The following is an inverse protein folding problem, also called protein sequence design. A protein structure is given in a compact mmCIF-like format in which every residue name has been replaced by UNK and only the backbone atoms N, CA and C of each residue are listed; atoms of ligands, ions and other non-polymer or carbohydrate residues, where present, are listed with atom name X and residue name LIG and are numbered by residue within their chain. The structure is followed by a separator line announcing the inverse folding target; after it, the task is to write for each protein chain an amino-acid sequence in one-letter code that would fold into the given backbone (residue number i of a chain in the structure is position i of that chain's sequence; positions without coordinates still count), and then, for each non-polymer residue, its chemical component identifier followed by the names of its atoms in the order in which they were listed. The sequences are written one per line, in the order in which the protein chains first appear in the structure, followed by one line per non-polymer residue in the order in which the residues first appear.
data_IF_717596960045
#
_entry.id   IF_717596960045
#
_cell.length_a   1.000
_cell.length_b   1.000
_cell.length_c   1.000
_cell.angle_alpha   90.00
_cell.angle_beta   90.00
_cell.angle_gamma   90.00
#
_symmetry.space_group_name_H-M   'P 1'
#
loop_
_entity.id
_entity.type
_entity.pdbx_description
1 polymer ?
#
# COMPACT_ATOMS: atom_id res chain seq x y z
N UNK A 1 16.66 3.60 -26.79
CA UNK A 1 17.22 5.02 -27.06
C UNK A 1 17.36 5.70 -25.79
N UNK A 2 18.47 5.94 -25.13
CA UNK A 2 18.38 6.40 -23.63
C UNK A 2 17.77 5.95 -22.51
N UNK A 3 18.20 5.19 -21.39
CA UNK A 3 18.27 5.03 -20.46
C UNK A 3 18.02 6.67 -20.13
N UNK A 4 17.36 7.37 -19.27
CA UNK A 4 17.86 8.40 -18.26
C UNK A 4 17.90 8.43 -17.04
N UNK A 5 19.07 8.14 -16.53
CA UNK A 5 18.93 8.53 -15.06
C UNK A 5 18.47 8.77 -13.81
N UNK A 6 18.90 7.07 -13.80
CA UNK A 6 18.16 6.77 -12.23
C UNK A 6 19.33 6.82 -11.09
N UNK A 7 20.15 7.20 -11.67
CA UNK A 7 21.62 7.11 -10.51
C UNK A 7 22.39 8.85 -10.35
N UNK A 8 22.03 9.89 -10.98
CA UNK A 8 21.59 10.91 -10.46
C UNK A 8 21.76 11.52 -9.43
N UNK A 9 20.89 11.63 -8.28
CA UNK A 9 20.12 11.39 -7.65
C UNK A 9 20.39 10.95 -6.28
N UNK A 10 21.24 10.20 -6.41
CA UNK A 10 21.68 9.82 -4.90
C UNK A 10 22.73 10.26 -4.45
N UNK A 11 23.70 10.65 -4.45
CA UNK A 11 25.01 11.87 -4.33
C UNK A 11 24.79 13.26 -3.83
N UNK A 12 23.67 13.47 -3.93
CA UNK A 12 23.34 14.93 -3.41
C UNK A 12 23.27 14.68 -1.75
N UNK A 13 23.58 15.76 -1.08
CA UNK A 13 23.64 15.81 0.47
C UNK A 13 21.98 15.76 1.16
N UNK A 14 20.96 16.25 0.19
CA UNK A 14 19.70 16.45 0.44
C UNK A 14 18.84 15.73 -0.97
N UNK A 15 18.64 13.97 -1.00
CA UNK A 15 18.15 13.38 -1.76
C UNK A 15 16.56 12.83 -0.67
N UNK A 16 15.55 13.58 -0.49
CA UNK A 16 14.49 12.85 0.16
C UNK A 16 13.59 12.82 -0.97
N UNK A 17 13.00 11.51 -1.21
CA UNK A 17 11.58 11.23 -1.88
C UNK A 17 10.21 11.25 -1.04
N UNK A 18 9.38 11.93 -1.48
CA UNK A 18 8.01 11.61 -1.12
C UNK A 18 7.27 13.02 -0.14
N UNK A 19 8.67 13.89 0.46
CA UNK A 19 8.19 15.09 1.02
C UNK A 19 9.41 16.02 1.09
N UNK A 20 9.37 17.58 0.96
CA UNK A 20 9.90 18.33 0.58
C UNK A 20 11.20 18.17 1.67
N UNK A 21 12.23 18.50 1.82
CA UNK A 21 13.41 18.12 2.64
C UNK A 21 13.44 19.07 4.36
N UNK A 22 12.69 20.88 3.91
CA UNK A 22 12.53 21.00 4.56
C UNK A 22 11.58 20.36 5.79
N UNK A 23 10.55 20.08 5.81
CA UNK A 23 9.75 19.13 6.08
C UNK A 23 10.20 17.93 7.02
N UNK A 24 11.75 17.35 6.57
CA UNK A 24 11.57 16.27 6.87
C UNK A 24 12.64 16.70 8.34
N UNK A 25 13.14 17.94 7.81
CA UNK A 25 13.87 18.33 9.06
C UNK A 25 13.27 19.13 10.04
N UNK A 26 12.25 19.15 9.83
CA UNK A 26 11.00 19.89 10.72
C UNK A 26 11.06 18.79 11.87
N UNK A 27 10.20 17.59 11.29
CA UNK A 27 9.98 16.57 11.46
C UNK A 27 11.01 15.69 12.85
N UNK A 28 12.34 16.05 12.02
CA UNK A 28 13.29 15.68 13.30
C UNK A 28 13.77 16.79 13.83
N UNK A 29 13.38 17.28 13.92
CA UNK A 29 13.72 18.39 15.34
C UNK A 29 12.72 18.39 16.59
N UNK A 30 11.86 18.02 15.63
CA UNK A 30 10.40 18.75 16.29
C UNK A 30 9.84 16.67 16.92
N UNK A 31 10.47 16.23 16.56
CA UNK A 31 10.59 14.44 16.59
C UNK A 31 8.93 14.32 16.67
N UNK A 32 8.36 14.75 15.49
CA UNK A 32 6.75 14.52 15.19
C UNK A 32 6.62 13.58 14.02
N UNK A 33 5.89 12.49 14.56
CA UNK A 33 6.10 11.19 13.84
C UNK A 33 4.93 11.63 12.29
N UNK A 34 4.35 12.82 12.68
CA UNK A 34 2.93 13.00 11.38
C UNK A 34 3.06 14.18 10.90
N UNK A 35 4.60 14.49 10.36
CA UNK A 35 4.72 16.61 10.05
C UNK A 35 3.23 17.03 8.93
N UNK A 36 2.79 15.81 8.44
CA UNK A 36 1.60 16.24 7.22
C UNK A 36 2.37 16.08 5.92
N UNK A 37 2.56 15.42 6.08
CA UNK A 37 3.30 14.68 4.70
C UNK A 37 2.51 13.03 4.10
N UNK A 38 2.92 12.69 2.82
CA UNK A 38 2.54 11.14 1.91
C UNK A 38 3.77 10.57 2.57
N UNK A 39 4.51 10.61 3.42
CA UNK A 39 5.31 9.83 3.51
C UNK A 39 6.70 10.41 3.24
N UNK A 40 7.91 9.48 3.42
CA UNK A 40 9.60 10.03 2.82
C UNK A 40 10.27 9.26 3.48
N UNK A 41 11.68 9.04 2.56
CA UNK A 41 12.57 7.89 2.46
C UNK A 41 13.76 8.64 2.30
N UNK A 42 15.17 9.07 2.15
CA UNK A 42 15.86 9.20 1.46
C UNK A 42 17.39 9.93 2.30
N UNK A 43 18.25 10.35 1.77
CA UNK A 43 19.18 11.03 3.03
C UNK A 43 18.94 12.73 3.32
N UNK A 44 19.11 12.69 4.28
CA UNK A 44 19.35 14.15 4.74
C UNK A 44 20.74 14.46 5.77
N UNK A 45 21.31 15.45 5.48
CA UNK A 45 22.48 15.96 6.37
C UNK A 45 23.42 14.62 7.12
N UNK A 46 23.37 13.92 5.86
CA UNK A 46 24.72 12.59 6.06
C UNK A 46 23.72 11.28 6.46
N UNK A 47 22.63 11.49 7.05
CA UNK A 47 21.80 10.51 7.38
C UNK A 47 20.69 10.17 6.47
N UNK A 48 20.43 8.68 6.48
CA UNK A 48 19.34 7.95 6.17
C UNK A 48 18.75 8.06 7.40
N UNK A 49 17.04 8.54 6.78
CA UNK A 49 15.85 9.07 6.93
C UNK A 49 14.41 8.04 6.47
N UNK A 50 13.99 7.44 7.53
CA UNK A 50 12.29 6.69 6.89
C UNK A 50 11.37 6.72 7.90
N UNK A 51 9.86 7.50 7.09
CA UNK A 51 8.89 7.95 7.89
C UNK A 51 8.26 6.75 9.02
N UNK A 52 7.56 7.25 9.51
CA UNK A 52 7.16 6.12 10.61
C UNK A 52 6.26 4.84 9.81
N UNK A 53 5.39 4.84 9.30
CA UNK A 53 5.42 3.97 8.16
C UNK A 53 5.47 3.09 7.30
N UNK A 54 6.95 4.12 6.87
CA UNK A 54 7.68 3.38 5.82
C UNK A 54 7.11 3.36 4.00
N UNK A 55 6.26 4.41 4.07
CA UNK A 55 5.83 4.27 2.74
C UNK A 55 6.61 4.80 1.56
N UNK A 56 7.87 5.43 2.03
CA UNK A 56 8.91 5.21 1.03
C UNK A 56 9.81 3.97 1.32
N UNK A 57 10.05 2.65 0.58
CA UNK A 57 11.01 1.90 0.41
C UNK A 57 12.67 2.85 0.68
N UNK A 58 12.97 2.21 1.43
CA UNK A 58 14.82 2.53 1.76
C UNK A 58 15.69 1.13 2.14
N UNK A 59 17.06 1.09 1.23
CA UNK A 59 17.54 0.40 1.67
C UNK A 59 19.27 0.86 1.90
N UNK A 60 19.76 -0.14 2.22
CA UNK A 60 21.65 0.25 2.46
C UNK A 60 22.25 -0.58 2.20
N UNK A 61 23.67 -0.71 1.16
CA UNK A 61 24.96 -1.55 1.94
C UNK A 61 25.39 -1.53 2.79
N UNK A 62 25.43 -1.85 3.87
CA UNK A 62 26.06 -1.40 5.25
C UNK A 62 27.42 -2.06 5.40
N UNK A 63 28.66 -1.30 4.79
CA UNK A 63 29.71 -1.30 5.24
C UNK A 63 30.55 -1.39 6.81
N UNK A 64 30.24 -2.18 7.21
CA UNK A 64 31.16 -2.68 8.99
C UNK A 64 30.73 -1.83 9.76
N UNK A 65 29.47 -1.35 9.10
CA UNK A 65 28.06 -0.93 10.33
C UNK A 65 27.59 0.48 9.74
N UNK A 66 28.23 1.29 8.85
CA UNK A 66 28.50 2.44 8.60
C UNK A 66 27.14 2.74 7.50
N UNK A 67 26.78 3.89 7.36
CA UNK A 67 25.92 4.00 5.93
C UNK A 67 26.59 4.10 4.85
N UNK A 68 26.74 2.98 3.69
CA UNK A 68 27.47 2.81 2.78
C UNK A 68 26.51 2.82 1.65
N UNK A 69 26.48 2.41 0.38
CA UNK A 69 25.83 2.72 -0.53
C UNK A 69 24.24 2.50 -0.12
N UNK A 70 23.48 3.13 -1.31
CA UNK A 70 21.69 3.17 -0.37
C UNK A 70 21.01 3.63 -1.85
N UNK A 71 19.99 2.97 -1.63
CA UNK A 71 18.96 2.78 -3.14
C UNK A 71 17.26 2.94 -2.34
N UNK A 72 16.46 3.42 -3.16
CA UNK A 72 14.99 2.89 -3.01
C UNK A 72 14.48 1.68 -3.87
N UNK A 73 15.65 1.29 -4.70
CA UNK A 73 15.52 0.07 -5.22
C UNK A 73 16.40 -1.22 -4.87
N UNK A 74 16.09 -2.34 -3.74
CA UNK A 74 16.88 -3.19 -3.48
C UNK A 74 17.52 -4.07 -4.59
N UNK A 75 17.18 -3.83 -5.88
CA UNK A 75 17.92 -4.37 -6.65
C UNK A 75 18.99 -3.63 -7.29
N UNK A 76 18.94 -2.66 -7.22
CA UNK A 76 20.20 -1.77 -6.98
C UNK A 76 21.74 -1.95 -6.76
N UNK A 77 21.34 -2.73 -5.14
CA UNK A 77 22.34 -2.81 -4.29
C UNK A 77 22.79 -4.43 -4.25
N UNK A 78 24.05 -4.58 -3.73
CA UNK A 78 24.99 -5.89 -3.95
C UNK A 78 24.59 -6.77 -2.27
N UNK A 79 24.30 -6.40 -1.25
CA UNK A 79 23.66 -6.63 -0.13
C UNK A 79 22.45 -6.12 0.49
N UNK A 80 21.48 -5.59 0.12
CA UNK A 80 20.27 -4.79 0.63
C UNK A 80 19.82 -5.00 1.95
N UNK A 81 20.26 -3.91 3.14
CA UNK A 81 19.29 -4.16 4.26
C UNK A 81 18.29 -2.69 4.66
N UNK A 82 17.12 -3.30 4.80
CA UNK A 82 15.89 -2.49 4.92
C UNK A 82 16.20 -1.07 6.14
N UNK A 83 15.72 0.13 6.01
CA UNK A 83 16.16 0.78 7.02
C UNK A 83 14.84 0.47 7.26
N UNK A 84 14.56 0.45 8.85
CA UNK A 84 13.14 0.47 9.59
C UNK A 84 12.67 1.43 9.26
N UNK A 85 11.36 1.38 9.08
CA UNK A 85 9.88 2.57 9.41
C UNK A 85 10.12 3.75 10.69
N UNK A 86 10.59 4.55 10.57
CA UNK A 86 10.68 5.52 12.15
C UNK A 86 11.59 5.63 12.64
N UNK A 87 13.16 4.98 11.82
CA UNK A 87 14.44 5.08 12.14
C UNK A 87 15.38 6.31 11.06
N UNK A 88 16.46 6.66 11.80
CA UNK A 88 17.14 6.85 11.35
C UNK A 88 18.34 6.40 11.28
N UNK A 89 19.45 6.34 10.07
CA UNK A 89 20.35 5.51 10.07
C UNK A 89 21.95 6.25 9.78
N UNK A 90 23.09 6.33 10.46
CA UNK A 90 23.98 7.15 10.18
C UNK A 90 25.26 6.05 10.68
N UNK A 91 26.45 7.19 10.77
CA UNK A 91 27.61 6.01 10.80
C UNK A 91 27.37 5.47 12.54
N UNK A 92 26.79 5.92 13.54
CA UNK A 92 26.93 5.77 14.56
C UNK A 92 25.95 4.75 14.94
N UNK A 93 24.91 4.36 14.12
CA UNK A 93 24.01 3.37 13.72
C UNK A 93 22.61 3.24 13.12
N UNK A 94 21.22 2.47 14.20
CA UNK A 94 20.23 2.56 13.91
C UNK A 94 19.53 3.18 15.18
N UNK A 95 18.76 4.41 14.73
CA UNK A 95 18.28 4.91 16.24
C UNK A 95 16.71 5.17 15.71
N UNK A 96 15.85 4.33 16.86
CA UNK A 96 14.23 5.04 15.99
C UNK A 96 13.81 6.56 16.59
N UNK A 97 13.76 6.96 15.63
CA UNK A 97 13.24 8.50 16.33
C UNK A 97 11.94 8.58 16.56
N UNK A 98 11.30 8.02 15.51
CA UNK A 98 9.52 7.74 15.39
C UNK A 98 8.79 6.72 15.51
N UNK A 99 7.45 7.28 16.64
CA UNK A 99 6.71 6.19 16.78
C UNK A 99 5.43 6.33 16.54
N UNK A 100 4.31 5.38 16.54
CA UNK A 100 3.21 5.86 15.91
C UNK A 100 2.89 6.38 17.09
N UNK A 101 1.94 7.73 17.12
CA UNK A 101 1.48 8.45 18.46
C UNK A 101 0.42 7.14 18.87
N UNK A 102 0.12 7.33 20.49
CA UNK A 102 -0.95 7.08 21.14
C UNK A 102 -2.09 7.72 21.39
N UNK A 103 -3.10 8.00 20.62
CA UNK A 103 -3.92 9.23 20.37
C UNK A 103 -4.83 8.37 21.26
N UNK A 104 -5.74 8.99 22.37
CA UNK A 104 -6.89 8.94 23.04
C UNK A 104 -8.10 9.00 21.90
N UNK A 105 -8.92 8.06 22.48
CA UNK A 105 -9.95 8.11 21.45
C UNK A 105 -11.33 9.37 21.63
N UNK A 106 -11.33 10.07 20.93
CA UNK A 106 -12.19 11.52 20.30
C UNK A 106 -13.89 10.69 20.70
N UNK A 107 -13.91 11.43 21.81
CA UNK A 107 -15.33 11.09 22.64
C UNK A 107 -16.35 11.52 22.07
N UNK A 108 -16.90 12.41 21.20
CA UNK A 108 -17.74 12.85 20.22
C UNK A 108 -17.54 12.34 18.70
N UNK A 109 -18.28 11.33 18.39
CA UNK A 109 -18.38 10.43 17.35
C UNK A 109 -18.41 11.55 16.38
N UNK A 110 -19.87 12.33 15.85
CA UNK A 110 -19.71 13.21 15.21
C UNK A 110 -18.55 13.93 14.34
N UNK A 111 -17.89 14.30 15.97
CA UNK A 111 -16.60 15.51 15.31
C UNK A 111 -15.59 14.08 15.12
N UNK A 112 -15.45 13.15 15.29
CA UNK A 112 -14.37 12.10 14.98
C UNK A 112 -15.00 11.72 13.80
N UNK A 113 -16.01 11.52 12.50
CA UNK A 113 -16.12 11.17 11.74
C UNK A 113 -16.11 12.52 10.68
N UNK A 114 -16.60 13.96 11.34
CA UNK A 114 -15.75 14.66 10.65
C UNK A 114 -14.79 15.42 10.52
N UNK A 115 -13.74 14.57 11.66
CA UNK A 115 -12.30 14.85 11.54
C UNK A 115 -11.48 13.92 10.21
N UNK A 116 -12.21 12.50 9.93
CA UNK A 116 -11.93 11.75 8.90
C UNK A 116 -11.98 12.70 7.72
N UNK A 117 -13.36 13.02 7.44
CA UNK A 117 -13.67 13.93 6.16
C UNK A 117 -12.77 14.99 6.15
N UNK A 118 -12.37 15.61 6.99
CA UNK A 118 -11.64 16.96 5.95
C UNK A 118 -10.25 16.35 6.29
N UNK A 119 -9.60 15.29 6.55
CA UNK A 119 -8.29 14.31 6.88
C UNK A 119 -8.15 14.08 5.25
N UNK A 120 -9.37 13.33 4.81
CA UNK A 120 -9.37 13.05 3.39
C UNK A 120 -9.42 13.96 2.63
N UNK A 121 -10.55 14.94 2.86
CA UNK A 121 -10.29 16.05 1.76
C UNK A 121 -8.50 16.44 1.66
N UNK A 122 -8.20 16.90 2.90
CA UNK A 122 -6.65 17.58 3.03
C UNK A 122 -5.87 16.72 1.92
N UNK A 123 -5.97 15.29 2.48
CA UNK A 123 -4.96 14.14 1.78
C UNK A 123 -5.55 13.96 0.17
N UNK A 124 -6.56 14.35 -0.50
CA UNK A 124 -7.00 14.54 -1.83
C UNK A 124 -6.41 15.46 -2.75
N UNK A 125 -6.32 17.20 -2.06
CA UNK A 125 -6.21 18.24 -2.55
C UNK A 125 -4.62 18.00 -2.26
N UNK A 126 -3.97 17.40 -1.60
CA UNK A 126 -2.24 17.08 -2.28
C UNK A 126 -1.73 16.29 -3.37
N UNK A 127 -3.12 15.64 -3.87
CA UNK A 127 -2.76 14.70 -5.09
C UNK A 127 -2.26 15.37 -6.31
N UNK A 128 -1.10 15.40 -6.84
CA UNK A 128 -0.51 16.23 -8.29
C UNK A 128 -1.07 14.66 -9.23
N UNK A 129 -2.29 14.90 -9.82
CA UNK A 129 -3.27 14.18 -11.07
C UNK A 129 -2.40 14.14 -12.26
N UNK A 130 -1.18 14.64 -12.56
CA UNK A 130 -0.62 14.84 -13.54
C UNK A 130 -0.06 13.40 -13.66
N UNK A 131 -0.17 12.73 -14.72
CA UNK A 131 0.46 11.17 -15.18
C UNK A 131 -0.35 10.71 -14.36
N UNK A 132 -1.41 10.77 -13.68
CA UNK A 132 -2.33 9.87 -13.24
C UNK A 132 -2.92 9.06 -13.47
N UNK A 133 -2.71 8.06 -12.91
CA UNK A 133 -4.29 6.65 -13.33
C UNK A 133 -4.44 5.88 -11.43
N UNK A 134 -6.00 5.56 -11.40
CA UNK A 134 -6.47 4.90 -10.18
C UNK A 134 -6.26 3.28 -10.77
N UNK A 135 -5.77 2.80 -9.31
CA UNK A 135 -6.05 0.72 -9.62
C UNK A 135 -7.68 0.98 -8.78
N UNK A 136 -8.48 0.69 -9.93
CA UNK A 136 -9.83 0.60 -9.44
C UNK A 136 -10.55 -0.81 -9.65
N UNK A 137 -10.85 -0.59 -7.66
CA UNK A 137 -10.96 -2.21 -7.80
C UNK A 137 -12.38 -2.68 -7.40
N UNK A 138 -13.38 -1.31 -7.45
CA UNK A 138 -14.78 -1.19 -7.30
C UNK A 138 -15.42 -1.24 -5.99
N UNK A 139 -14.20 -1.96 -4.58
CA UNK A 139 -14.53 -1.31 -3.45
C UNK A 139 -14.74 0.81 -2.77
N UNK A 140 -14.92 0.96 -1.54
CA UNK A 140 -15.23 2.08 -1.34
C UNK A 140 -13.90 2.93 -1.25
N UNK A 141 -12.54 2.10 -1.10
CA UNK A 141 -11.56 2.70 -0.73
C UNK A 141 -11.17 3.62 -2.07
N UNK A 142 -11.07 2.54 -3.40
CA UNK A 142 -11.04 2.52 -4.93
C UNK A 142 -12.00 4.10 -5.24
N UNK A 143 -13.02 3.78 -5.01
CA UNK A 143 -14.10 4.71 -4.83
C UNK A 143 -14.30 5.77 -4.59
N UNK A 144 -13.45 6.17 -3.57
CA UNK A 144 -13.07 7.53 -3.39
C UNK A 144 -12.27 7.78 -4.28
N UNK A 145 -11.51 7.35 -4.80
CA UNK A 145 -10.14 7.88 -5.06
C UNK A 145 -10.56 8.35 -6.44
N UNK A 146 -11.23 7.21 -7.17
CA UNK A 146 -12.06 7.32 -8.40
C UNK A 146 -13.18 8.65 -8.35
N UNK A 147 -13.77 9.02 -7.17
CA UNK A 147 -14.96 9.81 -7.26
C UNK A 147 -13.88 11.27 -7.27
N UNK A 148 -13.16 11.43 -6.50
CA UNK A 148 -12.38 12.83 -6.01
C UNK A 148 -10.91 12.60 -7.38
N UNK A 149 -10.87 12.07 -7.92
CA UNK A 149 -9.60 12.20 -8.69
C UNK A 149 -9.58 12.30 -10.07
N UNK A 150 -9.67 13.04 -10.64
CA UNK A 150 -9.83 13.18 -12.79
C UNK A 150 -8.89 12.72 -13.43
N UNK A 151 -8.68 11.08 -13.03
CA UNK A 151 -7.95 9.98 -13.28
C UNK A 151 -8.73 8.80 -13.98
N UNK A 152 -8.03 7.99 -15.47
CA UNK A 152 -8.21 7.16 -15.65
C UNK A 152 -8.33 5.83 -15.23
N UNK A 153 -9.55 5.31 -14.93
CA UNK A 153 -9.24 4.23 -13.72
C UNK A 153 -9.44 2.73 -14.46
N UNK A 154 -8.42 1.73 -13.64
CA UNK A 154 -8.15 0.48 -14.26
C UNK A 154 -8.34 -0.49 -13.35
N UNK A 155 -8.86 -1.45 -13.78
CA UNK A 155 -9.17 -2.42 -13.10
C UNK A 155 -8.39 -3.82 -13.65
N UNK A 156 -8.60 -4.58 -12.90
CA UNK A 156 -7.78 -6.40 -14.04
C UNK A 156 -8.33 -7.65 -12.64
N UNK A 157 -8.32 -8.67 -13.30
CA UNK A 157 -8.93 -9.78 -12.83
C UNK A 157 -9.07 -10.92 -13.96
N UNK A 158 -9.23 -12.21 -14.10
CA UNK A 158 -9.75 -13.59 -14.84
C UNK A 158 -10.99 -12.65 -15.07
N UNK A 159 -11.72 -13.50 -16.05
CA UNK A 159 -12.85 -13.28 -16.72
C UNK A 159 -13.88 -13.64 -15.93
N UNK A 160 -14.89 -13.13 -15.75
CA UNK A 160 -16.19 -13.33 -14.67
C UNK A 160 -15.77 -13.38 -13.04
N UNK A 161 -14.26 -12.50 -12.80
CA UNK A 161 -14.09 -12.30 -11.51
C UNK A 161 -15.14 -11.51 -11.12
N UNK A 162 -15.30 -11.53 -9.64
CA UNK A 162 -16.21 -10.86 -9.02
C UNK A 162 -15.77 -8.94 -8.71
N UNK A 163 -14.62 -8.90 -8.97
CA UNK A 163 -13.74 -8.04 -8.52
C UNK A 163 -14.15 -7.29 -10.31
N UNK A 164 -14.34 -7.91 -11.24
CA UNK A 164 -14.40 -7.14 -12.48
C UNK A 164 -15.74 -6.26 -12.17
N UNK A 165 -16.65 -7.35 -11.68
CA UNK A 165 -18.37 -7.75 -11.99
C UNK A 165 -18.30 -5.87 -11.18
N UNK A 166 -17.69 -6.11 -10.09
CA UNK A 166 -17.72 -4.77 -9.19
C UNK A 166 -17.27 -3.67 -9.64
N UNK A 167 -16.23 -3.68 -10.11
CA UNK A 167 -15.81 -2.55 -10.87
C UNK A 167 -16.70 -1.91 -11.74
N UNK A 168 -16.56 -2.39 -12.60
CA UNK A 168 -17.85 -2.24 -13.65
C UNK A 168 -18.87 -1.28 -13.23
N UNK A 169 -19.63 -2.08 -12.24
CA UNK A 169 -20.93 -1.54 -11.62
C UNK A 169 -21.15 -0.55 -10.93
N UNK A 170 -19.69 -0.47 -10.38
CA UNK A 170 -18.80 1.12 -9.72
C UNK A 170 -18.61 2.48 -10.21
N UNK A 171 -17.92 1.69 -11.93
CA UNK A 171 -17.36 2.80 -12.31
C UNK A 171 -19.22 3.32 -13.13
N UNK A 172 -19.54 2.43 -13.56
CA UNK A 172 -20.98 2.93 -14.05
C UNK A 172 -22.24 3.61 -13.18
N UNK A 173 -21.96 4.20 -11.76
CA UNK A 173 -22.78 4.60 -10.47
C UNK A 173 -21.90 5.42 -10.28
N UNK A 174 -20.64 5.90 -10.59
CA UNK A 174 -20.00 6.93 -10.40
C UNK A 174 -20.08 7.97 -12.08
N UNK A 175 -20.13 7.35 -13.30
CA UNK A 175 -20.24 8.06 -14.50
C UNK A 175 -19.02 7.87 -14.82
N UNK A 176 -17.98 7.14 -14.95
CA UNK A 176 -16.03 7.08 -15.00
C UNK A 176 -16.18 5.86 -16.33
N UNK A 177 -15.63 6.58 -17.18
CA UNK A 177 -15.01 5.20 -17.87
C UNK A 177 -13.84 4.12 -17.28
N UNK A 178 -14.26 3.11 -17.49
CA UNK A 178 -13.32 1.91 -17.05
C UNK A 178 -12.59 0.96 -17.80
N UNK A 179 -11.12 1.03 -17.91
CA UNK A 179 -9.99 0.27 -18.41
C UNK A 179 -10.27 -0.96 -17.93
N UNK A 180 -10.28 -1.94 -18.04
CA UNK A 180 -10.08 -3.61 -17.86
C UNK A 180 -9.13 -4.23 -18.58
N UNK A 181 -8.35 -4.85 -17.49
CA UNK A 181 -7.28 -5.60 -17.57
C UNK A 181 -7.91 -7.69 -17.71
N UNK A 182 -7.99 -8.02 -18.51
CA UNK A 182 -8.76 -9.73 -18.44
C UNK A 182 -7.41 -10.03 -18.53
N UNK A 183 -7.08 -11.17 -17.09
CA UNK A 183 -6.13 -12.17 -17.56
C UNK A 183 -6.19 -13.41 -17.86
N UNK A 184 -5.09 -13.88 -17.83
CA UNK A 184 -5.22 -15.12 -18.72
C UNK A 184 -4.08 -16.16 -17.52
N UNK A 185 -3.56 -17.08 -17.99
CA UNK A 185 -2.57 -18.08 -17.24
C UNK A 185 -1.52 -17.59 -17.67
N UNK A 186 -1.06 -17.01 -18.96
CA UNK A 186 -0.06 -16.88 -19.46
C UNK A 186 1.10 -15.30 -18.69
N UNK A 187 -0.30 -14.12 -18.43
CA UNK A 187 -0.32 -13.15 -17.53
C UNK A 187 0.41 -13.12 -16.82
N UNK A 188 -0.30 -14.26 -15.71
CA UNK A 188 0.23 -14.68 -14.23
C UNK A 188 1.80 -15.21 -13.95
N UNK A 189 2.23 -15.97 -14.94
CA UNK A 189 3.67 -16.93 -15.30
C UNK A 189 4.09 -16.24 -15.87
N UNK A 190 4.44 -14.92 -16.30
CA UNK A 190 5.28 -14.14 -16.76
C UNK A 190 5.37 -12.98 -15.92
N UNK A 191 4.44 -12.96 -15.11
CA UNK A 191 4.55 -11.48 -14.17
C UNK A 191 5.02 -12.09 -12.43
N UNK A 192 5.15 -13.34 -12.32
CA UNK A 192 5.86 -13.80 -11.25
C UNK A 192 7.42 -13.79 -11.01
N UNK A 193 8.56 -13.86 -11.97
CA UNK A 193 9.74 -13.11 -12.27
C UNK A 193 9.89 -12.15 -11.71
N UNK A 194 9.20 -10.76 -12.57
CA UNK A 194 9.43 -9.93 -12.38
C UNK A 194 9.04 -9.09 -10.63
N UNK A 195 7.58 -9.87 -10.50
CA UNK A 195 7.38 -9.34 -9.13
C UNK A 195 8.51 -9.93 -7.51
N UNK A 196 8.61 -11.06 -8.21
CA UNK A 196 9.75 -12.12 -7.02
C UNK A 196 11.21 -11.25 -7.02
N UNK A 197 11.52 -10.80 -8.19
CA UNK A 197 12.64 -9.89 -8.11
C UNK A 197 12.95 -8.50 -7.49
N UNK A 198 11.36 -7.68 -7.77
CA UNK A 198 11.21 -6.64 -7.10
C UNK A 198 10.89 -6.79 -5.86
N UNK A 199 11.02 -7.79 -5.20
CA UNK A 199 9.94 -7.55 -3.70
C UNK A 199 11.07 -8.41 -3.08
N UNK A 200 11.82 -9.40 -3.44
CA UNK A 200 12.72 -10.37 -2.83
C UNK A 200 11.89 -11.19 -2.55
N UNK A 201 9.81 -11.78 -2.80
CA UNK A 201 9.69 -12.62 -1.77
C UNK A 201 9.31 -13.32 -2.63
N UNK A 202 9.33 -14.84 -2.28
CA UNK A 202 8.36 -16.19 -2.95
C UNK A 202 7.00 -16.40 -2.38
N UNK A 203 6.88 -15.47 -0.76
CA UNK A 203 5.65 -16.56 -0.24
C UNK A 203 4.36 -16.27 -1.14
N UNK A 204 3.51 -17.48 -0.80
CA UNK A 204 2.60 -17.23 -1.79
C UNK A 204 1.42 -16.32 -1.99
N UNK A 205 1.56 -15.88 -0.44
CA UNK A 205 0.55 -14.81 0.16
C UNK A 205 0.91 -13.19 -0.35
N UNK A 206 1.98 -13.05 -0.49
CA UNK A 206 2.86 -11.74 -0.81
C UNK A 206 2.83 -11.76 -2.57
N UNK A 207 2.78 -13.02 -3.25
CA UNK A 207 3.22 -12.89 -4.29
C UNK A 207 1.47 -12.46 -5.05
N UNK A 208 0.33 -13.53 -4.66
CA UNK A 208 -0.70 -13.59 -4.77
C UNK A 208 -1.26 -11.83 -4.92
N UNK A 209 -0.77 -11.05 -3.80
CA UNK A 209 -1.67 -9.71 -3.71
C UNK A 209 -0.70 -9.01 -4.72
N UNK A 210 0.50 -8.71 -4.77
CA UNK A 210 1.48 -8.33 -5.99
C UNK A 210 0.90 -8.16 -7.46
N UNK A 211 0.75 -9.87 -7.65
CA UNK A 211 0.29 -10.32 -9.04
C UNK A 211 -0.68 -9.06 -10.23
N UNK A 212 -2.03 -8.86 -9.03
CA UNK A 212 -2.70 -7.88 -9.51
C UNK A 212 -2.29 -6.82 -9.55
N UNK A 213 -1.79 -6.04 -8.64
CA UNK A 213 -0.85 -4.94 -8.35
C UNK A 213 0.01 -4.28 -9.66
N UNK A 214 0.89 -5.17 -9.73
CA UNK A 214 2.09 -5.31 -11.31
C UNK A 214 1.15 -5.44 -12.38
N UNK A 215 0.03 -6.35 -12.64
CA UNK A 215 -0.43 -6.54 -14.10
C UNK A 215 -1.36 -4.87 -14.72
N UNK A 216 -1.91 -4.58 -13.35
CA UNK A 216 -2.80 -3.55 -13.60
C UNK A 216 -1.81 -1.72 -13.80
N UNK A 217 -0.17 -2.14 -12.50
CA UNK A 217 0.46 -1.36 -12.78
C UNK A 217 0.72 -1.30 -14.75
N UNK A 218 1.63 -2.58 -14.79
CA UNK A 218 1.96 -2.53 -16.17
C UNK A 218 1.25 -1.88 -17.03
N UNK A 219 -0.05 -2.75 -17.48
CA UNK A 219 -0.75 -1.74 -18.41
C UNK A 219 -0.90 -0.41 -18.18
N UNK A 220 -1.35 0.35 -17.15
CA UNK A 220 -0.96 1.59 -16.96
C UNK A 220 0.23 2.39 -17.06
N UNK A 221 1.25 1.65 -17.32
CA UNK A 221 2.66 1.99 -17.75
C UNK A 221 2.61 1.74 -19.33
N UNK A 222 2.38 0.88 -20.20
CA UNK A 222 2.22 0.81 -21.39
C UNK A 222 0.81 1.50 -22.09
N UNK A 223 0.26 2.05 -21.39
CA UNK A 223 -0.73 3.13 -21.62
C UNK A 223 -0.11 4.87 -21.91
N UNK A 224 1.08 4.80 -20.67
CA UNK A 224 1.91 6.15 -21.28
C UNK A 224 1.75 6.83 -19.89
N UNK A 225 1.03 6.23 -18.68
CA UNK A 225 0.97 6.76 -17.75
C UNK A 225 2.47 6.44 -16.62
N UNK A 226 2.27 7.62 -16.09
CA UNK A 226 3.69 7.87 -14.87
C UNK A 226 3.64 7.22 -13.59
N UNK A 227 2.14 7.01 -13.59
CA UNK A 227 2.29 7.11 -11.83
C UNK A 227 0.48 6.53 -11.62
N UNK A 228 0.31 5.38 -10.40
CA UNK A 228 -0.67 4.72 -10.47
C UNK A 228 -0.92 4.95 -8.97
N UNK A 229 -1.90 5.89 -8.37
CA UNK A 229 -2.97 6.15 -7.25
C UNK A 229 -3.59 4.72 -6.65
N UNK A 230 -3.28 4.52 -5.60
CA UNK A 230 -4.16 2.97 -4.68
C UNK A 230 -4.66 3.19 -3.46
N UNK A 231 -5.80 2.41 -3.33
CA UNK A 231 -6.46 2.59 -1.53
C UNK A 231 -5.84 1.90 -0.66
N UNK A 232 -4.73 2.01 -0.62
CA UNK A 232 -3.45 1.45 0.62
C UNK A 232 -3.81 2.03 1.96
N UNK A 233 -4.04 1.11 2.98
CA UNK A 233 -3.65 1.36 4.17
C UNK A 233 -5.28 1.95 4.89
N UNK A 234 -6.24 1.48 4.47
CA UNK A 234 -8.13 2.22 4.94
C UNK A 234 -8.24 0.93 5.47
N UNK A 235 -7.77 -0.78 5.29
CA UNK A 235 -8.55 -1.93 6.06
C UNK A 235 -7.67 -1.69 7.42
N UNK A 236 -6.13 -1.21 7.73
CA UNK A 236 -5.49 -1.71 8.70
C UNK A 236 -5.83 -0.21 9.68
N UNK A 237 -5.98 1.27 8.74
CA UNK A 237 -6.54 2.24 9.68
C UNK A 237 -7.75 2.72 10.23
N UNK A 238 -8.75 2.28 9.30
CA UNK A 238 -10.18 2.00 9.83
C UNK A 238 -11.05 0.47 10.09
N UNK A 239 -10.22 -0.60 10.30
CA UNK A 239 -10.44 -1.88 10.93
C UNK A 239 -11.49 -2.72 9.65
N UNK A 240 -11.09 -2.88 8.84
CA UNK A 240 -11.42 -3.49 7.32
C UNK A 240 -11.41 -4.80 7.68
N UNK A 241 -10.45 -5.33 7.99
CA UNK A 241 -9.89 -6.96 8.44
C UNK A 241 -11.16 -8.08 9.36
N UNK A 242 -11.79 -9.14 9.24
CA UNK A 242 -13.04 -9.20 10.46
C UNK A 242 -11.81 -9.69 11.56
N UNK A 243 -10.76 -9.80 11.55
CA UNK A 243 -9.85 -10.12 12.97
C UNK A 243 -9.85 -8.96 13.65
N UNK A 244 -10.07 -7.65 13.41
CA UNK A 244 -10.15 -6.31 13.40
C UNK A 244 -11.55 -6.39 14.55
N UNK A 245 -12.56 -6.35 14.20
CA UNK A 245 -13.84 -6.60 13.88
C UNK A 245 -14.67 -7.40 15.65
N UNK A 246 -13.73 -8.92 15.35
CA UNK A 246 -14.11 -10.19 15.61
C UNK A 246 -13.05 -10.05 17.14
N UNK A 247 -11.90 -8.56 17.67
CA UNK A 247 -11.16 -8.53 18.45
C UNK A 247 -12.15 -8.20 19.44
N UNK A 248 -11.95 -9.01 20.85
CA UNK A 248 -10.57 -9.85 21.49
C UNK A 248 -10.89 -11.41 21.14
N UNK A 249 -11.82 -11.58 20.61
CA UNK A 249 -12.20 -12.93 20.16
C UNK A 249 -11.72 -13.83 19.18
N UNK A 250 -10.80 -13.12 18.29
CA UNK A 250 -10.26 -13.81 16.97
C UNK A 250 -8.67 -14.03 17.50
N UNK A 251 -8.44 -15.48 17.48
CA UNK A 251 -6.98 -15.84 17.48
C UNK A 251 -5.81 -15.35 17.17
N UNK A 252 -6.15 -14.24 16.10
CA UNK A 252 -4.82 -13.96 14.81
C UNK A 252 -4.77 -12.73 15.53
N UNK A 253 -5.18 -11.92 16.84
CA UNK A 253 -4.99 -10.85 17.32
C UNK A 253 -4.79 -10.93 18.60
N UNK A 254 -3.53 -10.55 18.99
CA UNK A 254 -3.25 -10.56 20.48
C UNK A 254 -3.90 -9.46 21.45
N UNK A 255 -4.42 -8.31 20.84
CA UNK A 255 -4.92 -7.51 21.71
C UNK A 255 -6.52 -7.14 22.24
N UNK A 256 -6.10 -7.21 23.29
CA UNK A 256 -7.69 -7.71 24.22
C UNK A 256 -9.20 -6.29 23.89
N UNK A 257 -8.33 -4.81 22.73
CA UNK A 257 -9.45 -4.28 22.28
C UNK A 257 -9.28 -3.95 20.71
N UNK A 258 -10.49 -3.50 20.31
CA UNK A 258 -11.10 -2.99 18.72
C UNK A 258 -9.92 -2.38 18.64
N UNK A 259 -9.20 -1.23 19.63
CA UNK A 259 -8.13 0.04 19.16
C UNK A 259 -6.81 -0.47 18.95
N UNK A 260 -6.32 -1.40 19.58
CA UNK A 260 -5.74 -2.43 20.14
C UNK A 260 -4.82 -3.11 18.89
N UNK A 261 -6.25 -4.10 18.28
CA UNK A 261 -6.23 -5.21 17.60
C UNK A 261 -6.13 -4.14 15.84
N UNK A 262 -6.31 -2.88 16.22
CA UNK A 262 -6.40 -2.27 14.54
C UNK A 262 -4.64 -1.37 14.86
N UNK A 263 -4.19 -1.39 16.03
CA UNK A 263 -2.87 -0.78 16.01
C UNK A 263 -1.92 -1.71 15.78
N UNK A 264 -2.04 -3.17 15.75
CA UNK A 264 -1.40 -4.57 15.44
C UNK A 264 -1.40 -4.24 13.62
N UNK A 265 -2.68 -4.25 13.42
CA UNK A 265 -3.00 -3.84 11.95
C UNK A 265 -2.06 -2.59 11.24
N UNK A 266 -2.07 -1.80 11.96
CA UNK A 266 -1.32 -0.72 11.55
C UNK A 266 0.21 -0.96 11.73
N UNK A 267 0.92 -1.83 12.15
CA UNK A 267 2.08 -2.04 12.40
C UNK A 267 2.82 -3.32 11.54
N UNK A 268 1.88 -3.69 10.52
CA UNK A 268 1.64 -4.75 9.61
C UNK A 268 2.52 -3.39 8.34
N UNK A 269 2.00 -2.03 7.99
CA UNK A 269 1.67 -1.46 6.68
C UNK A 269 2.89 -1.28 6.38
N UNK A 270 4.58 -1.29 7.29
CA UNK A 270 5.56 -1.48 6.58
C UNK A 270 6.39 -2.21 6.03
N UNK A 271 5.76 -3.60 6.21
CA UNK A 271 5.83 -4.25 5.38
C UNK A 271 5.51 -4.84 4.21
N UNK A 272 3.87 -4.24 4.26
CA UNK A 272 2.68 -4.33 3.19
C UNK A 272 3.02 -3.59 1.80
N UNK A 273 3.73 -2.24 2.51
CA UNK A 273 3.56 -1.04 1.62
C UNK A 273 5.00 -1.12 0.60
N UNK A 274 6.15 -1.61 1.33
CA UNK A 274 7.04 -2.41 0.84
C UNK A 274 7.00 -2.95 -0.74
N UNK A 275 5.88 -4.01 -0.34
CA UNK A 275 5.63 -4.52 -1.28
C UNK A 275 5.14 -4.06 -2.59
N UNK A 276 4.16 -3.39 -2.29
CA UNK A 276 3.34 -3.10 -3.02
C UNK A 276 4.14 -2.16 -4.05
N UNK A 277 4.67 -1.38 -3.52
CA UNK A 277 5.72 -0.08 -3.48
C UNK A 277 6.55 -0.31 -4.66
N UNK A 278 7.69 -1.47 -4.53
CA UNK A 278 8.31 -2.02 -5.09
C UNK A 278 7.64 -2.57 -6.45
N UNK A 279 6.47 -3.25 -6.55
CA UNK A 279 5.97 -3.77 -7.93
C UNK A 279 4.93 -2.95 -8.61
N UNK A 280 4.76 -2.10 -7.78
CA UNK A 280 3.87 -0.72 -8.75
C UNK A 280 5.42 -0.20 -9.50
N UNK A 281 6.58 -0.17 -9.20
CA UNK A 281 7.85 0.45 -9.44
C UNK A 281 8.61 -0.22 -10.65
N UNK A 282 8.20 -1.39 -10.34
CA UNK A 282 8.79 -2.85 -10.90
C UNK A 282 7.96 -2.78 -12.57
N UNK A 283 6.78 -2.43 -12.64
CA UNK A 283 5.72 -2.64 -13.42
C UNK A 283 6.35 -1.06 -14.21
N UNK A 284 6.94 0.13 -13.85
CA UNK A 284 7.19 0.75 -14.68
C UNK A 284 6.75 1.97 -14.18
N UNK A 285 6.01 2.47 -13.18
CA UNK A 285 5.24 3.64 -12.39
C UNK A 285 5.40 3.91 -10.74
N UNK A 286 4.81 5.11 -11.29
CA UNK A 286 5.28 5.31 -9.28
C UNK A 286 4.33 5.38 -8.44
N UNK A 287 4.10 4.55 -7.42
CA UNK A 287 2.93 4.03 -6.40
C UNK A 287 2.38 5.79 -5.78
N UNK A 288 0.91 6.17 -5.83
CA UNK A 288 0.84 7.14 -4.75
C UNK A 288 -0.55 6.45 -4.27
N UNK A 289 -0.20 6.62 -2.70
CA UNK A 289 -1.41 6.43 -1.72
C UNK A 289 -1.59 7.70 -0.98
N UNK A 290 -2.57 8.04 -1.34
CA UNK A 290 -3.50 9.45 -0.54
C UNK A 290 -4.00 9.11 0.88
N UNK A 291 -4.16 8.27 1.00
CA UNK A 291 -5.14 7.79 1.96
C UNK A 291 -4.53 7.18 3.15
N UNK A 292 -2.95 7.17 2.85
CA UNK A 292 -2.14 7.20 3.94
C UNK A 292 -0.99 8.74 3.80
N UNK A 293 -1.96 9.62 3.74
CA UNK A 293 -1.23 11.08 4.10
C UNK A 293 -1.33 11.00 5.92
N UNK A 294 -0.92 12.23 6.66
CA UNK A 294 -0.26 11.93 7.90
C UNK A 294 -1.76 12.34 8.77
N UNK A 295 -2.47 13.28 7.87
CA UNK A 295 -3.79 13.77 8.48
C UNK A 295 -4.97 13.10 8.61
N UNK A 296 -4.56 11.75 7.15
CA UNK A 296 -5.91 10.78 7.49
C UNK A 296 -5.42 9.43 9.00
N UNK A 297 -3.79 8.94 8.64
CA UNK A 297 -3.20 8.15 9.57
C UNK A 297 -3.61 9.01 10.78
N UNK A 298 -3.85 10.72 11.35
CA UNK A 298 -3.95 10.95 12.52
C UNK A 298 -5.30 11.29 13.07
N UNK A 299 -6.23 11.32 12.03
CA UNK A 299 -7.63 10.69 12.12
C UNK A 299 -8.08 9.37 13.13
N UNK A 300 -7.35 8.53 11.91
CA UNK A 300 -8.10 6.88 11.84
C UNK A 300 -7.45 6.92 13.12
N UNK A 301 -6.37 7.18 13.89
CA UNK A 301 -5.49 6.64 15.23
C UNK A 301 -6.88 7.43 16.32
N UNK A 302 -7.01 8.50 16.20
CA UNK A 302 -7.78 9.13 17.34
C UNK A 302 -9.06 8.13 17.28
N UNK A 303 -9.76 7.57 16.26
CA UNK A 303 -11.14 6.71 16.48
C UNK A 303 -11.20 6.15 17.38
N UNK A 304 -12.55 6.41 18.36
CA UNK A 304 -13.28 5.33 19.33
C UNK A 304 -13.62 3.58 18.63
N UNK A 305 -13.72 2.57 19.32
CA UNK A 305 -13.66 1.12 19.27
C UNK A 305 -14.72 1.41 18.00
N UNK A 306 -16.17 1.75 18.15
CA UNK A 306 -17.16 1.87 17.89
C UNK A 306 -17.07 2.44 16.16
N UNK A 307 -16.43 3.02 16.18
CA UNK A 307 -16.22 3.86 14.77
C UNK A 307 -14.73 3.05 14.13
N UNK A 308 -14.01 2.06 14.51
CA UNK A 308 -13.42 1.27 13.53
C UNK A 308 -14.21 -0.26 13.49
N UNK A 309 -14.96 -1.02 14.62
CA UNK A 309 -15.98 -2.10 14.50
C UNK A 309 -17.31 -1.67 15.10
N UNK A 310 -17.82 -1.28 14.00
CA UNK A 310 -19.46 -0.56 14.72
C UNK A 310 -20.42 -1.50 13.86
N UNK A 311 -21.43 -1.48 13.43
CA UNK A 311 -21.97 -2.00 12.40
C UNK A 311 -21.47 -2.78 11.04
N UNK A 312 -20.57 -2.14 10.82
CA UNK A 312 -20.20 -2.79 9.60
C UNK A 312 -18.65 -2.47 9.44
N UNK A 313 -17.64 -3.17 9.34
CA UNK A 313 -16.06 -2.80 8.67
C UNK A 313 -16.41 -1.44 8.56
N UNK A 314 -15.00 -0.73 8.71
CA UNK A 314 -14.75 0.81 8.18
C UNK A 314 -15.33 2.11 8.75
N UNK A 315 -16.20 1.39 9.53
CA UNK A 315 -17.66 2.17 9.88
C UNK A 315 -17.51 3.68 9.98
N UNK A 316 -16.61 4.86 10.56
CA UNK A 316 -16.06 6.12 10.47
C UNK A 316 -15.91 5.86 8.94
N UNK A 317 -15.28 5.27 8.04
CA UNK A 317 -14.64 5.55 6.89
C UNK A 317 -15.77 6.02 5.84
N UNK A 318 -16.82 4.80 6.34
CA UNK A 318 -17.79 4.33 5.62
C UNK A 318 -18.57 5.75 5.84
N UNK A 319 -19.01 6.34 7.25
CA UNK A 319 -19.70 7.27 7.43
C UNK A 319 -18.69 8.72 6.55
N UNK A 320 -18.00 8.67 6.95
CA UNK A 320 -16.70 10.16 6.48
C UNK A 320 -17.43 10.21 4.75
N UNK A 321 -17.22 9.22 3.90
CA UNK A 321 -17.14 9.05 2.84
C UNK A 321 -18.27 9.05 1.52
N UNK A 322 -19.90 8.96 2.48
CA UNK A 322 -20.97 8.92 1.67
C UNK A 322 -21.26 10.13 1.36
N UNK A 323 -20.57 11.15 1.21
CA UNK A 323 -20.97 12.35 0.41
C UNK A 323 -20.13 12.03 -1.28
N UNK A 324 -18.82 11.59 -0.74
CA UNK A 324 -18.23 11.37 -2.20
C UNK A 324 -18.69 9.94 -3.28
N UNK A 325 -19.18 9.11 -2.74
CA UNK A 325 -19.26 8.02 -3.25
C UNK A 325 -20.98 6.96 -2.79
N UNK A 326 -21.42 6.96 -4.20
CA UNK A 326 -22.99 6.62 -4.18
C UNK A 326 -22.86 5.06 -3.03
N UNK A 327 -24.19 5.62 -2.74
CA UNK A 327 -24.79 4.58 -1.40
C UNK A 327 -24.18 2.96 -1.23
N UNK A 328 -24.99 2.31 -2.88
CA UNK A 328 -24.66 1.14 -3.01
C UNK A 328 -22.74 0.52 -3.59
N UNK A 329 -22.19 1.59 -3.70
CA UNK A 329 -20.72 1.70 -3.07
C UNK A 329 -20.49 1.81 -1.59
N UNK A 330 -20.79 2.44 -0.93
CA UNK A 330 -20.45 3.13 0.67
C UNK A 330 -20.55 1.83 1.62
N UNK A 331 -21.81 0.91 1.20
CA UNK A 331 -22.27 0.19 2.14
C UNK A 331 -21.56 -1.49 1.45
N UNK A 332 -21.24 -1.66 0.10
CA UNK A 332 -20.50 -3.11 -0.39
C UNK A 332 -19.86 -3.73 0.67
N UNK A 333 -19.82 -5.00 0.97
CA UNK A 333 -18.39 -5.34 1.34
C UNK A 333 -17.90 -6.17 0.45
N UNK A 334 -16.57 -6.52 0.47
CA UNK A 334 -15.81 -6.42 -0.41
C UNK A 334 -14.48 -7.73 0.06
N UNK A 335 -13.81 -8.33 -0.65
CA UNK A 335 -12.76 -9.13 -0.68
C UNK A 335 -11.57 -8.88 -1.07
N UNK A 336 -10.36 -9.72 -0.38
CA UNK A 336 -9.24 -8.97 -0.60
C UNK A 336 -8.84 -9.08 -2.38
N UNK A 337 -8.04 -8.62 -2.93
CA UNK A 337 -7.92 -8.34 -4.59
C UNK A 337 -7.44 -9.62 -4.63
N UNK A 338 -6.37 -10.39 -4.48
CA UNK A 338 -6.05 -12.00 -4.69
C UNK A 338 -7.30 -12.65 -4.59
N UNK A 339 -8.56 -12.55 -3.52
CA UNK A 339 -9.16 -13.44 -3.76
C UNK A 339 -10.18 -13.35 -5.22
N UNK A 340 -10.56 -11.45 -4.90
CA UNK A 340 -11.80 -11.45 -5.78
C UNK A 340 -11.43 -11.15 -7.24
N UNK A 341 -10.06 -10.64 -7.55
CA UNK A 341 -9.53 -10.93 -9.03
C UNK A 341 -9.65 -12.25 -9.26
N UNK A 342 -9.99 -13.56 -8.69
CA UNK A 342 -9.53 -14.79 -8.93
C UNK A 342 -7.81 -15.51 -9.15
N UNK A 343 -7.31 -14.44 -8.94
CA UNK A 343 -5.26 -14.45 -8.96
C UNK A 343 -5.30 -15.82 -7.85
N UNK A 344 -5.19 -15.80 -6.40
CA UNK A 344 -5.03 -16.91 -5.85
C UNK A 344 -5.40 -18.20 -6.39
N UNK A 345 -6.81 -18.25 -6.60
CA UNK A 345 -7.07 -19.42 -7.42
C UNK A 345 -6.41 -20.40 -8.39
N UNK A 346 -5.99 -19.22 -9.89
CA UNK A 346 -5.75 -19.71 -10.80
C UNK A 346 -4.45 -19.73 -10.64
N UNK A 347 -3.47 -19.21 -9.69
CA UNK A 347 -2.04 -19.49 -9.18
C UNK A 347 -1.92 -20.66 -8.38
N UNK A 348 -2.65 -21.26 -7.93
CA UNK A 348 -3.12 -22.74 -6.92
C UNK A 348 -3.33 -23.21 -8.46
N UNK A 349 -4.36 -23.68 -9.29
CA UNK A 349 -4.63 -24.41 -10.40
C UNK A 349 -2.88 -24.38 -11.04
N UNK A 350 -2.41 -23.09 -11.56
CA UNK A 350 -1.16 -23.18 -11.99
C UNK A 350 -0.27 -24.14 -11.31
N UNK A 351 -0.07 -23.83 -9.71
CA UNK A 351 0.65 -25.22 -9.34
C UNK A 351 0.63 -26.58 -9.47
N UNK A 352 -0.87 -26.64 -9.20
CA UNK A 352 -1.05 -27.85 -9.46
C UNK A 352 -1.01 -28.96 -10.86
N UNK A 353 -1.05 -28.05 -11.94
CA UNK A 353 -0.79 -28.39 -12.78
C UNK A 353 0.98 -28.99 -13.56
N UNK A 354 1.84 -28.05 -12.46
CA UNK A 354 2.69 -27.95 -12.57
C UNK A 354 3.18 -29.52 -11.86
N UNK A 355 2.46 -30.16 -10.87
CA UNK A 355 2.88 -31.09 -10.34
C UNK A 355 3.11 -30.64 -9.04
N UNK A 356 2.82 -29.74 -7.99
CA UNK A 356 2.81 -29.22 -7.12
C UNK A 356 1.31 -29.21 -6.39
N UNK A 357 0.99 -30.83 -5.62
CA UNK A 357 -0.02 -31.03 -5.31
C UNK A 357 -0.01 -30.46 -3.71
N UNK A 358 -1.84 -30.07 -3.30
CA UNK A 358 -2.30 -29.33 -1.92
C UNK A 358 -1.62 -30.25 -0.77
N UNK A 359 -1.29 -32.06 -1.14
CA UNK A 359 -0.97 -32.18 0.28
C UNK A 359 0.56 -31.77 0.53
N UNK A 360 1.29 -31.32 -0.81
CA UNK A 360 2.85 -30.71 -0.28
C UNK A 360 2.56 -29.54 0.53
N UNK A 361 3.33 -29.16 1.71
CA UNK A 361 3.28 -28.20 2.23
C UNK A 361 3.82 -27.08 1.69
N UNK A 362 2.86 -25.58 1.86
CA UNK A 362 2.88 -24.25 1.00
C UNK A 362 3.30 -24.83 -0.62
N UNK A 363 2.33 -25.32 -1.27
CA UNK A 363 2.69 -25.85 -2.39
C UNK A 363 2.73 -24.88 -3.90
N UNK A 364 1.85 -23.90 -3.30
CA UNK A 364 2.10 -22.26 -4.43
C UNK A 364 3.32 -21.51 -3.99
N UNK A 365 3.70 -21.58 -2.94
CA UNK A 365 5.09 -21.25 -2.55
C UNK A 365 6.14 -21.68 -3.57
N UNK A 366 6.17 -23.10 -2.99
CA UNK A 366 7.15 -23.76 -4.16
C UNK A 366 7.28 -23.85 -5.42
N UNK A 367 6.05 -23.56 -6.25
CA UNK A 367 5.97 -23.37 -7.26
C UNK A 367 6.50 -22.31 -7.79
N UNK A 368 6.09 -20.94 -6.79
CA UNK A 368 6.60 -19.51 -7.23
C UNK A 368 8.02 -19.95 -7.09
N UNK A 369 8.55 -20.48 -6.48
CA UNK A 369 10.12 -20.83 -6.23
C UNK A 369 10.71 -21.32 -7.56
N UNK A 370 10.08 -22.57 -7.53
CA UNK A 370 10.36 -23.07 -9.48
C UNK A 370 10.42 -22.85 -10.27
N UNK A 371 9.43 -21.27 -10.53
CA UNK A 371 9.69 -20.70 -11.53
C UNK A 371 10.44 -19.42 -11.63
N UNK A 372 11.46 -19.06 -10.45
CA UNK A 372 12.45 -18.12 -10.52
C UNK A 372 13.81 -18.31 -10.35
N UNK A 373 14.15 -19.51 -10.14
CA UNK A 373 15.31 -20.67 -10.18
C UNK A 373 15.64 -20.30 -8.62
N UNK A 374 17.18 -20.80 -8.46
CA UNK A 374 17.39 -20.47 -7.20
C UNK A 374 18.59 -19.37 -6.96
#
# INVERSE_FOLDING_TARGET
MTRRDATADETQPRSVRGAAPAAVEQSLRDRDPLPGTSGFAGRLEGQLVRDVLGRVPLFVDPVAGECGEWSHDPSALAAPRRVPAGHVWDDTGVEQIWQLPDLGPTRNHDRAIAAVGDAIETALASVDETGLAVAFSGGVDSALLAAALDAPLYTVGFPDSQDLVNARASADLLDRELQVVELDHADLKQAVEPVVRATGRTNAMDVQIALPIYLVAARAAADGIDRLALGQGIDELFGGYAKVVNAPDDPRIGADTVRGARRETVTTLPDQLERDSLTVRAAGVAPVTPLLHDAVVRAALALPGPLIAGEQRKQAFREATRAWVPEPIATRDKKAVQYGSLVARELDRLARQAGFKRRMDDHVTRYVESLVGE
#
